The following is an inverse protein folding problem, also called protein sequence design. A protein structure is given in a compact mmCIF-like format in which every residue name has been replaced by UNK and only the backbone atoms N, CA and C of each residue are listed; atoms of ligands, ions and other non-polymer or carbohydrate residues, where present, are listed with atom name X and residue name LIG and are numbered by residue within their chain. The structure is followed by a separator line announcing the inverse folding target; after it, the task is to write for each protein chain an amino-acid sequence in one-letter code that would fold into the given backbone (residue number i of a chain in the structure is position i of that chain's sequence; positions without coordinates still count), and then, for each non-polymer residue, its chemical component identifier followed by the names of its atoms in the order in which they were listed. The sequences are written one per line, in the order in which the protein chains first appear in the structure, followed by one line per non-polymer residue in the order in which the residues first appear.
data_IF_602124204347
#
_entry.id   IF_602124204347
#
_cell.length_a   1.000
_cell.length_b   1.000
_cell.length_c   1.000
_cell.angle_alpha   90.00
_cell.angle_beta   90.00
_cell.angle_gamma   90.00
#
_symmetry.space_group_name_H-M   'P 1'
#
loop_
_entity.id
_entity.type
_entity.pdbx_description
1 polymer ?
#
# COMPACT_ATOMS: atom_id res chain seq x y z
N UNK A 1 -44.06 3.56 5.79
CA UNK A 1 -42.96 2.85 4.88
C UNK A 1 -41.94 2.97 5.64
N UNK A 2 -41.20 2.09 6.33
CA UNK A 2 -40.17 1.64 7.23
C UNK A 2 -38.87 2.04 6.08
N UNK A 3 -38.14 3.42 6.68
CA UNK A 3 -36.85 3.73 5.83
C UNK A 3 -35.98 2.87 6.66
N UNK A 4 -35.60 1.72 6.34
CA UNK A 4 -34.40 0.83 6.63
C UNK A 4 -33.14 2.04 5.83
N UNK A 5 -32.86 2.07 7.58
CA UNK A 5 -32.03 3.00 7.84
C UNK A 5 -30.31 2.45 6.70
N UNK A 6 -29.52 3.00 6.47
CA UNK A 6 -28.64 3.01 5.10
C UNK A 6 -27.10 2.45 6.46
N UNK A 7 -26.67 0.82 5.82
CA UNK A 7 -25.48 1.36 6.41
C UNK A 7 -24.30 2.14 6.53
N UNK A 8 -23.28 1.81 6.93
CA UNK A 8 -22.06 3.19 6.10
C UNK A 8 -21.69 2.26 5.06
N UNK A 9 -21.66 0.78 4.59
CA UNK A 9 -20.61 0.54 3.32
C UNK A 9 -21.71 0.97 1.97
N UNK A 10 -23.64 0.92 2.38
CA UNK A 10 -24.41 1.89 1.44
C UNK A 10 -24.67 3.04 1.39
N UNK A 11 -23.71 3.96 1.97
CA UNK A 11 -23.47 5.08 2.14
C UNK A 11 -22.14 5.86 1.37
N UNK A 12 -20.73 4.37 1.49
CA UNK A 12 -19.80 4.67 0.55
C UNK A 12 -19.96 3.99 -0.43
N UNK A 13 -20.74 2.98 -1.00
CA UNK A 13 -21.19 2.65 -2.28
C UNK A 13 -21.86 3.79 -3.11
N UNK A 14 -22.61 4.50 -2.51
CA UNK A 14 -23.67 5.09 -3.41
C UNK A 14 -22.23 5.94 -4.36
N UNK A 15 -22.37 5.87 -5.72
CA UNK A 15 -21.51 6.21 -6.42
C UNK A 15 -19.75 5.42 -6.44
N UNK A 16 -19.75 4.65 -6.07
CA UNK A 16 -19.00 3.48 -6.01
C UNK A 16 -18.69 2.41 -6.84
N UNK A 17 -17.77 1.62 -7.49
CA UNK A 17 -17.54 0.77 -8.10
C UNK A 17 -16.74 0.10 -7.46
N UNK A 18 -16.84 -1.30 -7.09
CA UNK A 18 -15.84 -2.26 -6.51
C UNK A 18 -15.27 -3.03 -7.94
N UNK A 19 -14.16 -3.73 -7.89
CA UNK A 19 -13.68 -4.79 -8.92
C UNK A 19 -12.83 -5.53 -8.00
N UNK A 20 -13.01 -6.88 -8.22
CA UNK A 20 -12.51 -7.62 -8.05
C UNK A 20 -11.77 -8.65 -8.34
N UNK A 21 -10.32 -9.12 -8.02
CA UNK A 21 -9.34 -9.25 -8.83
C UNK A 21 -8.55 -10.52 -8.67
N UNK A 22 -9.16 -11.89 -8.10
CA UNK A 22 -8.35 -12.76 -7.71
C UNK A 22 -7.82 -11.98 -6.39
N UNK A 23 -6.15 -11.55 -5.66
CA UNK A 23 -6.21 -11.27 -4.09
C UNK A 23 -6.08 -9.73 -4.19
N UNK A 24 -6.44 -9.24 -5.24
CA UNK A 24 -7.16 -7.67 -5.14
C UNK A 24 -8.64 -6.97 -5.21
N UNK A 25 -8.83 -5.86 -4.88
CA UNK A 25 -9.66 -5.22 -4.96
C UNK A 25 -9.82 -3.91 -5.29
N UNK A 26 -10.27 -3.32 -6.24
CA UNK A 26 -9.95 -2.20 -7.11
C UNK A 26 -11.32 -1.20 -6.51
N UNK A 27 -11.04 -0.63 -6.00
CA UNK A 27 -12.11 0.62 -6.21
C UNK A 27 -12.22 2.06 -6.59
N UNK A 28 -13.26 2.08 -7.20
CA UNK A 28 -13.06 3.62 -8.24
C UNK A 28 -14.53 4.51 -7.55
N UNK A 29 -13.92 5.46 -7.20
CA UNK A 29 -14.88 6.55 -6.53
C UNK A 29 -15.21 7.52 -7.58
N UNK A 30 -16.21 7.82 -8.18
CA UNK A 30 -16.88 9.13 -8.78
C UNK A 30 -16.38 10.33 -8.07
N UNK A 31 -15.51 11.27 -9.22
CA UNK A 31 -14.53 11.97 -8.34
C UNK A 31 -13.68 11.69 -7.45
N UNK A 32 -13.58 10.76 -6.90
CA UNK A 32 -12.62 10.41 -5.85
C UNK A 32 -11.15 10.00 -5.96
N UNK A 33 -11.36 9.31 -7.66
CA UNK A 33 -9.95 8.72 -8.47
C UNK A 33 -10.30 7.33 -7.70
N UNK A 34 -9.19 6.58 -8.34
CA UNK A 34 -9.28 5.20 -8.09
C UNK A 34 -8.19 4.57 -6.95
N UNK A 35 -8.56 3.62 -5.88
CA UNK A 35 -7.22 2.81 -5.41
C UNK A 35 -7.71 1.31 -5.15
N UNK A 36 -6.17 0.67 -4.99
CA UNK A 36 -6.20 -1.18 -4.85
C UNK A 36 -5.68 -1.19 -3.60
N UNK A 37 -6.57 -2.09 -3.31
CA UNK A 37 -6.34 -2.80 -1.50
C UNK A 37 -5.85 -4.40 -1.99
N UNK A 38 -5.87 -4.92 -0.81
CA UNK A 38 -5.56 -6.77 -0.48
C UNK A 38 -7.28 -7.32 -0.48
N UNK A 39 -7.47 -8.21 -1.02
CA UNK A 39 -8.85 -8.60 -1.29
C UNK A 39 -9.27 -8.90 0.61
N UNK A 40 -7.86 -9.83 1.25
CA UNK A 40 -8.76 -10.16 2.73
C UNK A 40 -8.31 -9.03 3.49
N UNK A 41 -8.09 -7.97 2.96
CA UNK A 41 -8.33 -6.55 4.28
C UNK A 41 -9.82 -5.64 3.58
N UNK A 42 -10.30 -5.91 2.31
CA UNK A 42 -11.41 -5.72 1.82
C UNK A 42 -12.46 -6.15 2.08
N UNK A 43 -12.50 -7.95 2.40
CA UNK A 43 -12.99 -8.52 3.33
C UNK A 43 -13.41 -7.92 4.33
N UNK A 44 -12.76 -7.97 5.24
CA UNK A 44 -12.76 -7.24 6.88
C UNK A 44 -13.46 -5.88 7.04
N UNK A 45 -13.06 -5.18 6.12
CA UNK A 45 -13.66 -3.53 6.12
C UNK A 45 -15.21 -3.39 4.96
N UNK A 46 -15.07 -4.35 4.77
CA UNK A 46 -16.52 -5.07 4.47
C UNK A 46 -17.62 -5.18 4.83
N UNK A 47 -16.82 -6.36 6.11
CA UNK A 47 -17.70 -6.91 6.84
C UNK A 47 -18.35 -5.82 8.11
N UNK A 48 -17.31 -5.38 8.39
CA UNK A 48 -17.53 -4.25 9.97
C UNK A 48 -18.19 -3.09 9.10
N UNK A 49 -17.84 -2.65 7.95
CA UNK A 49 -18.84 -1.64 7.06
C UNK A 49 -20.41 -1.69 7.35
N UNK A 50 -20.66 -3.05 6.76
CA UNK A 50 -21.89 -3.23 6.68
C UNK A 50 -22.66 -2.97 8.47
N UNK A 51 -21.77 -3.39 9.29
CA UNK A 51 -22.19 -3.53 10.76
C UNK A 51 -22.59 -2.30 11.32
N UNK A 52 -22.03 -1.13 10.60
CA UNK A 52 -21.96 -0.05 11.11
C UNK A 52 -23.70 1.11 10.51
N UNK A 53 -23.93 1.96 11.00
CA UNK A 53 -24.95 2.90 10.59
C UNK A 53 -24.13 4.27 9.95
N UNK A 54 -24.73 4.14 8.67
CA UNK A 54 -24.25 5.60 7.99
C UNK A 54 -24.89 6.90 8.73
N UNK A 55 -23.74 7.73 9.09
CA UNK A 55 -23.71 9.07 9.39
C UNK A 55 -24.85 10.13 8.66
N UNK A 56 -24.97 9.54 7.49
CA UNK A 56 -25.77 10.52 6.42
C UNK A 56 -24.67 11.36 5.65
N UNK A 57 -24.18 11.58 6.13
CA UNK A 57 -22.53 12.05 5.33
C UNK A 57 -22.07 11.22 4.42
N UNK A 58 -21.97 11.18 3.32
CA UNK A 58 -21.13 10.11 2.48
C UNK A 58 -19.66 10.65 2.23
N UNK A 59 -19.16 12.00 2.23
CA UNK A 59 -17.59 12.35 2.16
C UNK A 59 -16.96 11.53 3.88
N UNK A 60 -17.97 12.01 4.78
CA UNK A 60 -17.51 11.19 5.98
C UNK A 60 -17.75 9.57 6.02
N UNK A 61 -18.57 9.21 5.60
CA UNK A 61 -18.81 7.36 5.51
C UNK A 61 -17.98 6.76 4.31
N UNK A 62 -17.45 7.45 3.22
CA UNK A 62 -16.20 6.84 2.31
C UNK A 62 -15.10 7.31 3.00
N UNK A 63 -14.54 8.12 3.97
CA UNK A 63 -13.62 8.36 4.80
C UNK A 63 -13.40 7.28 5.60
N UNK A 64 -14.70 7.12 6.64
CA UNK A 64 -14.51 6.06 7.51
C UNK A 64 -14.00 4.73 7.11
N UNK A 65 -14.63 4.38 6.18
CA UNK A 65 -14.58 3.39 5.05
C UNK A 65 -12.76 3.03 5.05
N UNK A 66 -12.82 3.89 4.19
CA UNK A 66 -11.20 3.97 3.86
C UNK A 66 -9.97 4.23 4.80
N UNK A 67 -10.11 4.50 5.42
CA UNK A 67 -9.11 4.73 7.02
C UNK A 67 -9.43 3.04 7.50
N UNK A 68 -10.18 1.87 7.57
CA UNK A 68 -9.99 0.55 7.43
C UNK A 68 -8.82 -0.25 6.88
N UNK A 69 -8.55 0.44 6.25
CA UNK A 69 -7.35 -0.03 4.75
C UNK A 69 -6.05 0.66 5.95
N UNK A 70 -5.00 -0.15 6.12
CA UNK A 70 -3.80 -0.26 6.65
C UNK A 70 -2.95 0.00 5.17
N UNK A 71 -2.95 -0.91 4.33
CA UNK A 71 -2.22 -0.57 3.01
C UNK A 71 -3.28 -0.60 2.20
N UNK A 72 -2.82 0.61 1.06
CA UNK A 72 -3.27 0.66 -0.07
C UNK A 72 -2.41 1.60 -1.25
N UNK A 73 -2.92 1.21 -2.36
CA UNK A 73 -2.25 1.69 -3.22
C UNK A 73 -3.19 2.61 -4.67
N UNK A 74 -3.21 4.41 -4.33
CA UNK A 74 -4.12 4.97 -5.17
C UNK A 74 -3.25 5.19 -6.37
N UNK A 75 -4.49 5.91 -7.18
CA UNK A 75 -3.89 6.98 -8.55
C UNK A 75 -3.94 8.49 -8.23
N UNK A 76 -2.61 9.18 -8.73
CA UNK A 76 -2.84 10.46 -8.76
C UNK A 76 -4.78 11.29 -8.88
N UNK A 77 -4.80 12.10 -8.03
CA UNK A 77 -5.94 12.76 -8.21
C UNK A 77 -6.92 11.83 -7.61
N UNK A 78 -6.55 10.60 -6.82
CA UNK A 78 -7.24 9.88 -5.54
C UNK A 78 -7.72 10.66 -4.27
N UNK A 79 -8.64 10.35 -3.55
CA UNK A 79 -9.44 10.55 -2.48
C UNK A 79 -8.52 10.78 -1.41
N UNK A 80 -7.45 9.28 -1.16
CA UNK A 80 -6.29 9.25 -0.88
C UNK A 80 -5.19 8.78 -1.20
N UNK A 81 -4.35 9.14 -0.84
CA UNK A 81 -2.60 8.75 -1.15
C UNK A 81 -2.54 7.26 -1.01
N UNK A 82 -1.13 6.66 -1.71
CA UNK A 82 -0.96 5.57 -1.11
C UNK A 82 -0.26 5.42 0.35
N UNK A 83 -0.95 4.50 0.77
CA UNK A 83 -0.09 4.30 2.79
C UNK A 83 0.00 2.51 2.31
N UNK A 84 0.61 2.23 3.52
CA UNK A 84 1.49 1.52 4.15
C UNK A 84 2.97 1.00 3.91
N UNK A 85 3.36 -0.07 4.98
CA UNK A 85 4.19 -0.63 5.04
C UNK A 85 5.06 -1.12 3.23
N UNK A 86 6.55 -0.81 3.16
CA UNK A 86 7.00 -1.03 2.00
C UNK A 86 6.73 -2.89 1.95
N UNK A 87 6.91 -3.79 2.40
CA UNK A 87 6.47 -5.29 2.31
C UNK A 87 5.28 -5.70 2.22
N UNK A 88 4.57 -4.91 2.48
CA UNK A 88 2.84 -5.07 2.22
C UNK A 88 2.86 -4.42 0.82
N UNK A 89 3.14 -3.30 0.68
CA UNK A 89 2.97 -2.42 -0.73
C UNK A 89 3.94 -3.66 -1.56
N UNK A 90 4.53 -4.41 -1.61
CA UNK A 90 5.26 -5.21 -2.77
C UNK A 90 4.66 -6.17 -2.88
N UNK A 91 3.51 -6.67 -1.73
CA UNK A 91 3.02 -8.00 -1.97
C UNK A 91 1.67 -7.24 -3.05
N UNK A 92 1.36 -6.24 -2.83
CA UNK A 92 0.22 -5.74 -3.12
C UNK A 92 0.25 -5.23 -4.58
N UNK A 93 1.54 -4.74 -4.89
CA UNK A 93 2.02 -4.60 -6.31
C UNK A 93 2.58 -6.15 -7.02
N UNK A 94 3.04 -6.95 -6.53
CA UNK A 94 3.21 -8.04 -7.13
C UNK A 94 1.49 -8.84 -7.70
N UNK A 95 0.83 -8.88 -6.81
CA UNK A 95 -0.44 -9.16 -7.41
C UNK A 95 -1.26 -8.40 -8.46
N UNK A 96 -0.82 -7.21 -8.55
CA UNK A 96 -1.68 -5.93 -8.79
C UNK A 96 -0.80 -5.78 -10.66
N UNK A 97 0.50 -6.40 -10.45
CA UNK A 97 0.76 -7.35 -11.60
C UNK A 97 0.23 -8.17 -12.44
N UNK A 98 0.28 -9.19 -11.34
CA UNK A 98 -0.53 -10.64 -12.00
C UNK A 98 -1.97 -10.60 -12.00
N UNK A 99 -2.23 -9.29 -11.52
CA UNK A 99 -3.83 -9.46 -12.65
C UNK A 99 -3.58 -8.07 -13.81
N UNK A 100 -2.87 -7.31 -14.27
CA UNK A 100 -2.34 -7.04 -15.52
C UNK A 100 -2.57 -5.38 -15.78
N UNK A 101 -1.96 -4.72 -14.22
CA UNK A 101 -2.40 -3.53 -13.98
C UNK A 101 -0.59 -3.02 -14.66
N UNK A 102 -0.98 -1.94 -15.07
CA UNK A 102 0.58 -0.88 -15.29
C UNK A 102 0.58 -0.05 -14.22
N UNK A 103 2.22 -0.23 -14.17
CA UNK A 103 2.47 0.48 -12.43
C UNK A 103 2.64 1.88 -12.95
N UNK A 104 2.61 2.37 -14.03
CA UNK A 104 3.11 4.05 -14.11
C UNK A 104 1.25 4.75 -13.88
N UNK A 105 0.30 4.19 -14.06
CA UNK A 105 -0.30 4.70 -13.92
C UNK A 105 -0.95 4.75 -12.27
N UNK A 106 -0.25 4.01 -11.03
CA UNK A 106 -0.28 4.57 -9.96
C UNK A 106 0.51 5.16 -8.92
N UNK A 107 0.60 5.90 -7.89
CA UNK A 107 1.28 6.13 -6.83
C UNK A 107 1.88 6.03 -5.94
N UNK A 108 3.41 4.70 -6.53
CA UNK A 108 3.90 3.88 -6.12
C UNK A 108 5.37 4.67 -5.87
N UNK A 109 6.02 4.63 -4.14
CA UNK A 109 7.54 4.67 -4.10
C UNK A 109 8.26 3.98 -4.76
N UNK A 110 9.26 5.20 -5.45
CA UNK A 110 9.95 4.63 -7.07
C UNK A 110 11.23 3.51 -6.70
N UNK A 111 10.86 2.86 -5.61
CA UNK A 111 11.65 1.96 -5.16
C UNK A 111 10.71 0.39 -5.31
N UNK A 112 9.71 0.35 -5.54
CA UNK A 112 8.17 -0.17 -6.26
C UNK A 112 8.38 -0.34 -7.75
N UNK A 113 8.64 0.79 -8.26
CA UNK A 113 8.26 1.10 -9.61
C UNK A 113 9.36 0.67 -10.44
N UNK A 114 10.39 0.77 -9.89
CA UNK A 114 11.68 -0.08 -10.52
C UNK A 114 11.93 -0.99 -10.72
N UNK A 115 10.86 -2.43 -10.55
CA UNK A 115 10.71 -3.47 -10.91
C UNK A 115 12.24 -4.32 -11.15
N UNK A 116 12.85 -3.51 -9.84
CA UNK A 116 13.67 -4.87 -8.77
C UNK A 116 12.91 -5.24 -7.96
N UNK A 117 12.13 -6.06 -7.82
CA UNK A 117 11.63 -7.50 -6.63
C UNK A 117 12.53 -7.64 -6.50
N UNK A 118 13.40 -7.31 -5.96
CA UNK A 118 14.43 -7.59 -4.84
C UNK A 118 13.63 -8.58 -3.38
N UNK A 119 13.98 -9.38 -2.90
CA UNK A 119 13.01 -10.12 -2.02
C UNK A 119 12.69 -9.21 -1.03
N UNK A 120 11.70 -9.37 -0.64
CA UNK A 120 10.89 -8.39 1.15
C UNK A 120 12.19 -8.56 1.86
N UNK A 121 13.06 -9.07 2.24
CA UNK A 121 14.55 -9.00 3.19
C UNK A 121 15.38 -7.96 2.35
N UNK A 122 15.35 -7.46 1.35
CA UNK A 122 16.20 -7.09 0.78
C UNK A 122 15.96 -4.97 0.54
N UNK A 123 14.42 -4.72 0.65
CA UNK A 123 14.53 -3.55 1.45
C UNK A 123 14.56 -3.21 2.47
N UNK A 124 14.62 -4.01 3.74
CA UNK A 124 14.86 -3.93 5.16
C UNK A 124 16.06 -3.45 5.33
N UNK A 125 17.24 -3.81 4.71
CA UNK A 125 18.64 -3.82 4.60
C UNK A 125 18.99 -2.07 4.54
N UNK A 126 18.95 -1.37 5.83
CA UNK A 126 19.59 -0.41 5.11
C UNK A 126 20.68 -0.24 4.66
N UNK A 127 21.21 0.38 3.28
CA UNK A 127 22.26 0.41 2.98
C UNK A 127 23.08 0.70 3.66
N UNK A 128 23.86 0.40 4.29
CA UNK A 128 25.42 1.06 5.06
C UNK A 128 26.07 0.87 4.15
N UNK A 129 26.21 2.13 3.73
CA UNK A 129 27.64 2.75 2.60
C UNK A 129 28.61 1.58 3.09
N UNK A 130 29.59 1.25 2.70
CA UNK A 130 31.13 1.03 2.12
C UNK A 130 31.80 1.94 3.34
N UNK A 131 32.38 0.72 4.21
CA UNK A 131 33.63 0.49 4.46
C UNK A 131 34.54 -0.42 3.88
N UNK A 132 36.10 0.51 2.79
CA UNK A 132 36.38 -0.50 1.94
C UNK A 132 37.29 -1.17 2.81
N UNK A 133 37.42 -2.52 2.31
CA UNK A 133 38.21 -3.39 2.67
C UNK A 133 40.02 -2.92 2.93
N UNK A 134 40.72 -3.41 2.83
CA UNK A 134 41.95 -4.06 3.36
C UNK A 134 42.81 -3.59 2.39
N UNK A 135 44.16 -3.01 2.10
CA UNK A 135 45.21 -3.11 1.74
C UNK A 135 46.58 -2.97 3.11
N UNK A 136 46.79 -4.00 3.60
CA UNK A 136 48.02 -4.80 3.40
C UNK A 136 49.50 -4.17 3.21
N UNK A 137 50.71 -4.94 3.73
CA UNK A 137 52.17 -5.17 4.17
C UNK A 137 52.62 -3.63 4.61
N UNK A 138 53.47 -3.92 5.50
CA UNK A 138 54.65 -4.93 6.04
C UNK A 138 55.65 -4.18 6.28
N UNK A 139 57.04 -4.65 7.18
CA UNK A 139 58.28 -4.39 7.85
C UNK A 139 58.39 -3.19 8.75
N UNK A 140 58.62 -3.95 10.18
CA UNK A 140 60.15 -4.10 10.16
C UNK A 140 60.64 -2.54 11.05
N UNK A 141 60.73 -3.17 12.30
CA UNK A 141 62.28 -2.89 13.07
C UNK A 141 62.21 -3.14 14.18
N UNK A 142 63.25 -4.07 15.22
CA UNK A 142 63.72 -3.77 16.26
C UNK A 142 64.79 -2.85 16.51
N UNK A 143 64.97 -2.13 17.59
CA UNK A 143 65.98 -1.93 18.45
C UNK A 143 65.55 -1.09 19.41
N UNK A 144 66.47 -1.02 20.61
CA UNK A 144 66.49 -0.55 22.22
C UNK A 144 66.80 1.03 22.55
N UNK A 145 66.97 1.13 24.15
CA UNK A 145 67.66 1.79 24.57
C UNK A 145 67.29 3.05 24.63
N UNK A 146 66.78 3.60 25.85
CA UNK A 146 67.44 4.78 26.84
C UNK A 146 66.66 4.31 28.18
#
# INVERSE_FOLDING_TARGET
MVMKQKTLFDAFAYRARVVKQGDIAMIVLDGGGALIVAMDEYIVAHKWAQSKLSSGNMVTDRGRFLDQFSHMVARPGSFLGTKGNDRQLYKLVKAMRGAGHGMDDWMLPPELKAAKLANPDDIAKPKGKDAPEASADGQGEQDGKA
#
